data_IF_085882214760
#
_entry.id   IF_085882214760
#
_cell.length_a   1.000
_cell.length_b   1.000
_cell.length_c   1.000
_cell.angle_alpha   90.00
_cell.angle_beta   90.00
_cell.angle_gamma   90.00
#
_symmetry.space_group_name_H-M   'P 1'
#
loop_
_entity.id
_entity.type
_entity.pdbx_description
1 polymer ?
#
# COMPACT_ATOMS: atom_id res chain seq x y z
N UNK A 1 -5.29 12.52 0.11
CA UNK A 1 -5.29 10.93 0.83
C UNK A 1 -4.34 10.40 -0.45
N UNK A 2 -3.35 9.79 0.16
CA UNK A 2 -2.14 8.98 -0.89
C UNK A 2 -2.79 7.79 -0.93
N UNK A 3 -3.03 7.15 -1.53
CA UNK A 3 -3.98 5.87 -2.08
C UNK A 3 -2.05 5.08 -2.73
N UNK A 4 -1.52 4.12 -1.44
CA UNK A 4 -0.78 2.99 -2.00
C UNK A 4 -1.04 1.72 -2.65
N UNK A 5 -0.16 1.15 -3.93
CA UNK A 5 -0.99 -0.21 -4.55
C UNK A 5 0.08 -0.83 -4.52
N UNK A 6 0.49 -2.50 -3.98
CA UNK A 6 1.21 -3.29 -4.22
C UNK A 6 1.11 -4.32 -4.70
N UNK A 7 0.94 -4.15 -5.82
CA UNK A 7 0.21 -5.64 -6.56
C UNK A 7 1.14 -5.49 -8.24
N UNK A 8 1.25 -6.43 -8.85
CA UNK A 8 1.81 -6.69 -10.35
C UNK A 8 0.74 -6.99 -11.09
N UNK A 9 0.36 -5.49 -11.74
CA UNK A 9 -0.41 -4.81 -12.64
C UNK A 9 -0.78 -3.71 -12.04
N UNK A 10 0.09 -2.82 -12.10
CA UNK A 10 0.39 -1.44 -11.54
C UNK A 10 -0.66 -0.25 -12.52
N UNK A 11 0.19 -0.46 -13.60
CA UNK A 11 -0.41 0.78 -14.85
C UNK A 11 -1.89 0.33 -15.08
N UNK A 12 -2.45 -0.62 -15.29
CA UNK A 12 -3.96 -0.76 -14.99
C UNK A 12 -4.78 -0.39 -14.52
N UNK A 13 -4.45 -0.54 -12.99
CA UNK A 13 -5.34 -0.36 -12.08
C UNK A 13 -5.12 1.45 -11.55
N UNK A 14 -4.02 2.20 -12.08
CA UNK A 14 -3.86 3.48 -11.97
C UNK A 14 -4.77 3.80 -13.19
N UNK A 15 -4.79 3.33 -14.74
CA UNK A 15 -5.31 4.36 -15.43
C UNK A 15 -7.15 4.05 -15.11
N UNK A 16 -7.66 2.77 -14.80
CA UNK A 16 -9.37 2.88 -14.21
C UNK A 16 -9.10 4.01 -13.12
N UNK A 17 -8.52 3.87 -12.70
CA UNK A 17 -8.75 4.83 -11.11
C UNK A 17 -8.46 6.59 -11.47
N UNK A 18 -7.84 6.87 -12.23
CA UNK A 18 -7.49 8.03 -12.67
C UNK A 18 -8.86 8.14 -13.82
N UNK A 19 -9.88 7.33 -14.61
CA UNK A 19 -10.66 7.51 -14.97
C UNK A 19 -12.05 7.68 -13.95
N UNK A 20 -11.76 7.27 -12.64
CA UNK A 20 -13.09 7.42 -11.97
C UNK A 20 -13.24 8.51 -11.22
N UNK A 21 -11.41 9.13 -11.08
CA UNK A 21 -11.42 10.48 -10.26
C UNK A 21 -9.76 11.33 -10.44
N UNK A 22 -9.80 11.83 -11.46
CA UNK A 22 -8.64 12.39 -12.18
C UNK A 22 -7.87 13.20 -11.31
N UNK A 23 -8.76 13.68 -9.90
CA UNK A 23 -7.86 14.66 -8.93
C UNK A 23 -7.23 13.57 -7.92
N UNK A 24 -7.16 12.39 -8.35
CA UNK A 24 -6.24 11.46 -7.09
C UNK A 24 -4.77 11.24 -7.71
N UNK A 25 -4.26 11.26 -6.35
CA UNK A 25 -2.43 11.32 -6.74
C UNK A 25 -2.63 9.77 -6.87
N UNK A 26 -1.89 9.08 -7.72
CA UNK A 26 -1.69 7.57 -7.18
C UNK A 26 -0.10 7.46 -7.29
N UNK A 27 0.88 6.87 -6.49
CA UNK A 27 2.23 6.35 -6.36
C UNK A 27 2.03 4.67 -6.36
N UNK A 28 3.05 4.20 -7.29
CA UNK A 28 3.23 2.89 -7.65
C UNK A 28 4.44 2.44 -7.04
N UNK A 29 4.45 1.61 -6.13
CA UNK A 29 5.70 0.92 -5.34
C UNK A 29 6.20 -0.31 -6.08
N UNK A 30 6.43 -0.51 -7.27
CA UNK A 30 7.31 -2.00 -7.53
C UNK A 30 8.02 -2.41 -6.48
N UNK A 31 7.38 -2.59 -5.30
CA UNK A 31 8.42 -3.23 -3.74
C UNK A 31 7.46 -4.55 -3.08
N UNK A 32 8.24 -5.62 -2.93
CA UNK A 32 7.15 -6.92 -2.00
C UNK A 32 7.30 -6.15 -1.24
N UNK A 33 5.95 -6.63 -0.02
CA UNK A 33 5.63 -6.34 1.14
C UNK A 33 6.28 -7.80 1.96
N UNK A 34 7.17 -7.47 2.97
CA UNK A 34 8.29 -8.19 4.05
C UNK A 34 8.72 -7.70 5.33
N UNK A 35 9.06 -8.12 5.80
CA UNK A 35 9.21 -7.72 7.08
C UNK A 35 9.74 -6.49 7.29
N UNK A 36 11.17 -6.22 6.28
CA UNK A 36 11.71 -5.51 5.85
C UNK A 36 11.55 -4.04 5.14
N UNK A 37 10.51 -4.23 4.23
CA UNK A 37 9.92 -3.01 3.22
C UNK A 37 8.90 -2.44 4.09
N UNK A 38 7.56 -3.05 5.11
CA UNK A 38 6.48 -2.69 5.08
C UNK A 38 6.91 -1.74 6.20
N UNK A 39 7.76 -1.33 6.85
CA UNK A 39 8.24 -0.04 7.83
C UNK A 39 8.22 0.78 6.38
N UNK A 40 8.60 1.16 5.74
CA UNK A 40 9.24 2.22 4.98
C UNK A 40 7.92 2.08 3.70
N UNK A 41 6.90 1.43 3.37
CA UNK A 41 6.09 1.49 2.67
C UNK A 41 4.45 2.15 3.83
N UNK A 42 4.74 1.62 4.99
CA UNK A 42 3.68 2.34 5.91
C UNK A 42 4.16 4.11 6.53
N UNK A 43 5.71 4.40 6.29
CA UNK A 43 5.90 5.72 6.72
C UNK A 43 5.50 6.82 5.81
N UNK A 44 4.75 7.45 6.24
CA UNK A 44 3.88 9.02 5.57
C UNK A 44 2.98 8.51 5.14
N UNK A 45 2.05 7.16 5.22
CA UNK A 45 0.80 7.04 4.90
C UNK A 45 -0.36 7.49 5.96
N UNK A 46 -1.40 8.25 5.90
CA UNK A 46 -2.83 8.81 6.87
C UNK A 46 -2.88 6.90 7.24
N UNK A 47 -3.70 6.20 6.22
CA UNK A 47 -4.41 5.29 6.46
C UNK A 47 -3.86 4.12 5.43
N UNK A 48 -3.68 2.78 6.26
CA UNK A 48 -3.20 1.52 5.06
C UNK A 48 -4.02 0.76 4.77
N UNK A 49 -4.63 0.27 3.93
CA UNK A 49 -5.67 -0.96 3.69
C UNK A 49 -4.54 -1.89 3.33
N UNK A 50 -4.92 -2.81 3.56
CA UNK A 50 -4.14 -4.47 3.14
C UNK A 50 -4.98 -4.93 1.70
N UNK A 51 -4.55 -5.25 0.85
CA UNK A 51 -4.98 -6.09 -0.12
C UNK A 51 -4.02 -7.02 -0.82
N UNK A 52 -3.44 -7.67 0.20
CA UNK A 52 -2.22 -8.52 0.00
C UNK A 52 -2.64 -10.38 0.20
N UNK A 53 -2.34 -10.92 -0.71
CA UNK A 53 -2.84 -12.40 -1.55
C UNK A 53 -1.75 -13.12 -0.09
N UNK A 54 -0.88 -13.02 0.27
CA UNK A 54 -0.10 -13.58 1.34
C UNK A 54 -0.49 -13.24 2.60
N UNK A 55 -0.13 -13.99 3.22
CA UNK A 55 -0.13 -14.32 5.01
C UNK A 55 0.69 -13.46 5.47
N UNK A 56 2.15 -13.88 5.04
CA UNK A 56 3.11 -13.80 5.93
C UNK A 56 3.49 -12.05 5.39
N UNK A 57 2.90 -11.56 4.51
CA UNK A 57 2.91 -10.17 3.45
C UNK A 57 2.26 -9.67 4.75
N UNK A 58 0.74 -9.72 5.16
CA UNK A 58 0.04 -9.16 5.90
C UNK A 58 0.56 -9.14 7.37
N UNK A 59 1.03 -10.30 7.90
CA UNK A 59 2.00 -10.11 9.03
C UNK A 59 2.89 -9.34 9.12
N UNK A 60 3.87 -8.75 7.94
CA UNK A 60 4.59 -7.91 7.79
C UNK A 60 4.09 -6.28 7.90
N UNK A 61 3.09 -5.97 7.01
CA UNK A 61 2.55 -4.67 7.01
C UNK A 61 2.08 -4.93 8.21
N UNK A 62 1.29 -5.63 9.23
CA UNK A 62 0.22 -5.46 10.46
C UNK A 62 1.05 -4.85 11.45
N UNK A 63 2.78 -5.59 11.60
CA UNK A 63 3.91 -5.52 12.73
C UNK A 63 3.91 -4.06 12.26
N UNK A 64 4.22 -3.72 11.31
CA UNK A 64 4.80 -1.85 10.57
C UNK A 64 3.19 -0.90 10.87
N UNK A 65 2.32 -1.44 10.62
CA UNK A 65 1.57 -0.74 11.06
C UNK A 65 1.26 -0.06 12.56
N UNK A 66 1.44 -1.54 13.95
CA UNK A 66 1.33 -1.01 15.00
C UNK A 66 2.66 -0.43 15.58
N UNK A 67 4.14 -0.52 14.77
CA UNK A 67 4.55 0.23 15.54
C UNK A 67 4.44 1.24 15.20
N UNK A 68 4.06 1.85 13.90
CA UNK A 68 4.21 3.12 13.75
C UNK A 68 2.53 3.92 14.23
N UNK A 69 1.70 3.15 14.96
CA UNK A 69 0.52 3.43 15.58
C UNK A 69 -0.56 3.50 14.42
N UNK A 70 -0.68 2.83 13.15
CA UNK A 70 -1.68 2.92 12.36
C UNK A 70 -2.38 2.26 12.75
N UNK A 71 -3.56 2.70 12.87
CA UNK A 71 -4.90 1.63 12.60
C UNK A 71 -5.10 1.06 10.84
N UNK A 72 -4.78 -0.14 10.98
CA UNK A 72 -5.52 -1.42 9.76
C UNK A 72 -6.91 -1.16 10.11
#
# INVERSE_FOLDING_TARGET
>A
MKMMLVKSKLKQLQKKLRKLNADIVIEELPISINDYTALDVVDGCDVVVDALDSVNARYSLNKACIEKKFRL
#
